data_IF_518245477229
#
_entry.id   IF_518245477229
#
_cell.length_a   1.000
_cell.length_b   1.000
_cell.length_c   1.000
_cell.angle_alpha   90.00
_cell.angle_beta   90.00
_cell.angle_gamma   90.00
#
_symmetry.space_group_name_H-M   'P 1'
#
loop_
_entity.id
_entity.type
_entity.pdbx_description
1 polymer ?
#
# COMPACT_ATOMS: atom_id res chain seq x y z
N UNK A 1 -14.51 0.45 -11.96
CA UNK A 1 -14.11 2.28 -10.99
C UNK A 1 -13.04 1.73 -10.15
N UNK A 2 -11.75 2.65 -10.09
CA UNK A 2 -10.74 2.27 -8.51
C UNK A 2 -11.07 2.98 -7.92
N UNK A 3 -12.42 3.74 -7.61
CA UNK A 3 -12.65 4.57 -6.24
C UNK A 3 -13.03 3.81 -5.58
N UNK A 4 -12.61 4.66 -4.35
CA UNK A 4 -13.22 3.80 -3.07
C UNK A 4 -14.56 4.60 -2.36
N UNK A 5 -15.35 3.65 -2.32
CA UNK A 5 -17.23 3.94 -2.18
C UNK A 5 -17.43 5.12 -1.65
N UNK A 6 -17.83 6.02 -1.84
CA UNK A 6 -18.41 7.37 -0.91
C UNK A 6 -17.03 7.75 -0.49
N UNK A 7 -16.06 7.79 -1.21
CA UNK A 7 -14.42 8.62 -1.13
C UNK A 7 -14.86 9.69 -1.35
N UNK A 8 -13.77 10.40 -1.00
CA UNK A 8 -13.27 11.96 -1.37
C UNK A 8 -11.86 11.57 -1.83
N UNK A 9 -11.57 12.97 -2.89
CA UNK A 9 -10.36 13.06 -3.28
C UNK A 9 -9.38 13.03 -2.34
N UNK A 10 -8.48 12.78 -2.19
CA UNK A 10 -7.38 13.71 -1.63
C UNK A 10 -6.36 14.80 -2.05
N UNK A 11 -6.06 15.81 -1.20
CA UNK A 11 -5.31 16.61 -1.68
C UNK A 11 -3.98 16.04 -1.74
N UNK A 12 -3.08 16.70 -2.48
CA UNK A 12 -1.64 16.02 -3.04
C UNK A 12 -1.01 16.42 -1.57
N UNK A 13 -0.28 14.99 -0.93
CA UNK A 13 0.79 15.13 0.21
C UNK A 13 -0.18 14.91 1.51
N UNK A 14 -1.86 15.20 1.28
CA UNK A 14 -2.62 14.86 2.48
C UNK A 14 -2.11 14.29 3.52
N UNK A 15 -1.90 12.77 2.96
CA UNK A 15 -1.69 11.76 3.84
C UNK A 15 -0.17 10.97 3.52
N UNK A 16 0.94 11.47 3.96
CA UNK A 16 1.75 11.32 3.84
C UNK A 16 2.80 9.85 3.81
N UNK A 17 1.70 9.79 4.65
CA UNK A 17 2.54 8.21 5.12
C UNK A 17 1.81 6.86 4.20
N UNK A 18 0.52 7.26 3.56
CA UNK A 18 0.26 6.92 2.47
C UNK A 18 1.01 5.58 1.27
N UNK A 19 1.50 4.16 1.41
CA UNK A 19 1.73 4.14 0.22
C UNK A 19 1.26 2.91 -0.95
N UNK A 20 1.76 2.96 -2.23
CA UNK A 20 1.15 1.74 -2.42
C UNK A 20 1.76 0.95 -3.36
N UNK A 21 1.89 -0.60 -2.61
CA UNK A 21 2.29 -1.77 -2.93
C UNK A 21 2.28 -2.25 -4.32
N UNK A 22 3.50 -2.20 -5.22
CA UNK A 22 2.80 -2.80 -6.03
C UNK A 22 4.20 -4.04 -6.96
N UNK A 23 3.51 -4.64 -7.44
CA UNK A 23 4.41 -5.71 -7.90
C UNK A 23 4.53 -6.12 -9.64
N UNK A 24 5.15 -6.34 -10.51
CA UNK A 24 5.71 -6.25 -11.78
C UNK A 24 4.53 -5.08 -12.30
N UNK A 25 4.65 -3.79 -12.14
CA UNK A 25 4.11 -2.61 -12.33
C UNK A 25 2.26 -2.56 -11.84
N UNK A 26 1.92 -3.82 -11.24
CA UNK A 26 0.21 -3.30 -11.04
C UNK A 26 -0.08 -3.29 -9.41
N UNK A 27 -0.66 -2.65 -9.28
CA UNK A 27 -0.79 -1.89 -8.09
C UNK A 27 -1.57 -3.68 -7.13
N UNK A 28 -1.01 -3.58 -5.83
CA UNK A 28 -1.59 -4.72 -4.81
C UNK A 28 -2.14 -4.53 -3.86
N UNK A 29 -1.94 -3.51 -3.31
CA UNK A 29 -2.47 -3.40 -1.97
C UNK A 29 -1.94 -1.77 -1.59
N UNK A 30 -2.09 -1.61 -0.56
CA UNK A 30 -2.09 -0.22 0.62
C UNK A 30 -1.18 -0.89 1.17
N UNK A 31 -0.29 0.33 2.36
CA UNK A 31 0.33 0.30 3.45
C UNK A 31 1.00 1.70 3.93
N UNK A 32 1.23 1.58 5.17
CA UNK A 32 1.26 2.76 5.85
C UNK A 32 3.04 2.85 6.25
N UNK A 33 4.11 4.13 6.16
CA UNK A 33 5.47 4.44 6.83
C UNK A 33 4.88 4.36 8.01
N UNK A 34 5.61 3.47 8.90
CA UNK A 34 5.49 3.69 10.57
C UNK A 34 6.73 4.02 11.25
N UNK A 35 7.99 3.87 10.57
CA UNK A 35 9.33 4.23 10.47
C UNK A 35 10.00 4.87 9.66
N UNK A 36 11.37 4.94 9.99
CA UNK A 36 12.72 5.12 8.92
C UNK A 36 12.84 3.84 7.80
N UNK A 37 12.56 2.81 8.05
CA UNK A 37 12.64 1.73 7.34
C UNK A 37 11.15 0.56 7.17
N UNK A 38 10.35 0.53 8.16
CA UNK A 38 9.56 -0.16 7.67
C UNK A 38 7.91 0.16 7.23
N UNK A 39 7.24 -0.39 6.73
CA UNK A 39 5.94 -0.30 5.84
C UNK A 39 5.30 -1.27 6.54
N UNK A 40 3.49 -0.74 7.51
CA UNK A 40 2.96 -1.80 8.05
C UNK A 40 1.77 -1.87 6.70
N UNK A 41 1.58 -3.43 6.86
CA UNK A 41 0.60 -3.41 5.45
C UNK A 41 -0.26 -5.11 6.09
N UNK A 42 -1.50 -5.13 5.37
CA UNK A 42 -1.94 -6.62 5.82
C UNK A 42 -1.11 -7.83 5.19
N UNK A 43 -0.60 -8.97 6.18
CA UNK A 43 -0.23 -9.88 5.74
C UNK A 43 -0.85 -11.02 4.40
N UNK A 44 -1.88 -10.97 4.22
CA UNK A 44 -2.85 -11.09 3.48
C UNK A 44 -2.26 -10.71 1.95
N UNK A 45 -1.45 -9.51 1.50
CA UNK A 45 -0.90 -8.59 0.98
C UNK A 45 0.16 -9.76 0.41
N UNK A 46 0.21 -10.17 0.55
CA UNK A 46 1.78 -11.24 0.47
C UNK A 46 1.24 -12.79 1.13
N UNK A 47 0.71 -13.61 0.49
CA UNK A 47 0.58 -14.50 0.87
C UNK A 47 1.26 -15.69 -0.02
N UNK A 48 1.97 -16.67 0.60
CA UNK A 48 2.94 -17.59 0.13
C UNK A 48 3.98 -16.96 -0.73
N UNK A 49 4.29 -15.86 -0.77
CA UNK A 49 5.63 -15.67 -1.08
C UNK A 49 6.61 -15.40 0.39
N UNK A 50 7.63 -16.34 0.08
CA UNK A 50 8.68 -16.05 1.20
C UNK A 50 9.12 -14.45 1.28
N UNK A 51 9.35 -13.63 2.37
CA UNK A 51 9.16 -12.27 2.53
C UNK A 51 11.04 -12.01 1.81
N UNK A 52 11.51 -12.82 1.74
CA UNK A 52 12.89 -12.67 1.11
C UNK A 52 12.56 -12.93 -0.86
N UNK A 53 11.00 -13.10 -1.32
CA UNK A 53 11.04 -12.97 -2.23
C UNK A 53 10.14 -12.11 -3.07
N UNK A 54 9.86 -11.21 -2.28
CA UNK A 54 9.47 -9.71 -2.72
C UNK A 54 10.91 -8.48 -3.10
#
# INVERSE_FOLDING_TARGET
>A
SWTIRYGRNADEGQFKYIVAIMRFNNYLCGGAIIDEKHILTAAHCFPSTNASEL
#
